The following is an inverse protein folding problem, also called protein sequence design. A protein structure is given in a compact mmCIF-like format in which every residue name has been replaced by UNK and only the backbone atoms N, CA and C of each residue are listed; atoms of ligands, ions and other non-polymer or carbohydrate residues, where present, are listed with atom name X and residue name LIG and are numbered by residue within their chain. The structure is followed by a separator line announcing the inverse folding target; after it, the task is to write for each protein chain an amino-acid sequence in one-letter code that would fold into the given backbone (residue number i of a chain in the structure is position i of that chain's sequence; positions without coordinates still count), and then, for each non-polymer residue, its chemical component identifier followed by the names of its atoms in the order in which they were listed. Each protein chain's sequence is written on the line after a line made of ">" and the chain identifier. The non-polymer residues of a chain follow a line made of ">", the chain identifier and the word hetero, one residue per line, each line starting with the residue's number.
data_IF_065705603879
#
_entry.id   IF_065705603879
#
_cell.length_a   1.000
_cell.length_b   1.000
_cell.length_c   1.000
_cell.angle_alpha   90.00
_cell.angle_beta   90.00
_cell.angle_gamma   90.00
#
_symmetry.space_group_name_H-M   'P 1'
#
loop_
_entity.id
_entity.type
_entity.pdbx_description
1 polymer ?
#
# COMPACT_ATOMS: atom_id res chain seq x y z
N UNK A 1 5.32 19.39 -0.68
CA UNK A 1 5.35 18.41 -0.35
C UNK A 1 3.74 17.53 -0.90
N UNK A 2 3.78 16.05 -1.44
CA UNK A 2 2.87 15.39 -2.25
C UNK A 2 1.70 15.77 -1.80
N UNK A 3 1.57 15.26 -0.07
CA UNK A 3 0.21 15.74 0.51
C UNK A 3 -0.53 17.22 0.37
N UNK A 4 0.27 18.15 0.96
CA UNK A 4 -0.26 19.38 0.86
C UNK A 4 -0.26 20.04 -0.32
N UNK A 5 0.51 19.74 -1.46
CA UNK A 5 0.72 20.15 -2.87
C UNK A 5 -0.53 19.50 -3.68
N UNK A 6 -0.56 18.43 -3.40
CA UNK A 6 -1.38 17.57 -4.90
C UNK A 6 -2.85 16.93 -3.94
N UNK A 7 -2.64 16.51 -2.93
CA UNK A 7 -3.95 15.88 -1.95
C UNK A 7 -4.54 17.06 -1.08
N UNK A 8 -4.00 18.07 -1.07
CA UNK A 8 -4.92 19.14 -0.23
C UNK A 8 -4.78 18.81 1.27
N UNK A 9 -4.22 17.44 1.68
CA UNK A 9 -4.23 17.19 3.19
C UNK A 9 -3.77 17.89 4.26
N UNK A 10 -3.81 18.29 5.40
CA UNK A 10 -2.90 18.22 6.23
C UNK A 10 -2.10 16.92 6.61
N UNK A 11 -0.55 17.08 6.12
CA UNK A 11 0.64 16.18 6.95
C UNK A 11 0.71 15.90 8.08
N UNK A 12 0.28 16.57 8.67
CA UNK A 12 0.75 16.91 10.49
C UNK A 12 -0.55 16.24 10.98
N UNK A 13 -1.99 15.58 10.23
CA UNK A 13 -2.68 14.66 10.63
C UNK A 13 -2.30 13.62 11.35
N UNK A 14 -2.84 13.05 11.87
CA UNK A 14 -2.50 12.02 12.68
C UNK A 14 -3.17 10.60 11.48
N UNK A 15 -2.58 10.40 10.41
CA UNK A 15 -3.20 9.58 9.19
C UNK A 15 -2.04 9.19 8.47
N UNK A 16 -2.06 8.13 8.07
CA UNK A 16 -1.53 6.96 6.79
C UNK A 16 -1.83 7.68 5.56
N UNK A 17 -0.98 8.44 5.24
CA UNK A 17 -0.60 8.43 3.45
C UNK A 17 -0.10 7.58 2.92
N UNK A 18 -0.80 6.56 1.79
CA UNK A 18 -0.48 5.21 1.40
C UNK A 18 -0.55 5.55 -0.41
N UNK A 19 0.76 5.50 -1.01
CA UNK A 19 1.10 6.16 -2.38
C UNK A 19 1.43 4.53 -2.82
N UNK A 20 1.23 4.27 -3.96
CA UNK A 20 1.46 3.10 -4.81
C UNK A 20 2.20 4.00 -6.25
N UNK A 21 2.96 3.08 -6.54
CA UNK A 21 3.52 3.69 -8.02
C UNK A 21 2.42 2.79 -9.35
N UNK A 22 2.95 3.66 -10.69
CA UNK A 22 2.09 3.19 -11.42
C UNK A 22 2.08 1.36 -11.82
N UNK A 23 3.62 1.03 -11.07
CA UNK A 23 3.30 -0.59 -11.56
C UNK A 23 3.13 -1.58 -10.69
N UNK A 24 2.39 -1.02 -9.56
CA UNK A 24 1.79 -1.41 -8.30
C UNK A 24 2.35 -2.34 -7.89
N UNK A 25 3.85 -2.55 -7.77
CA UNK A 25 5.24 -2.92 -7.36
C UNK A 25 5.87 -2.16 -6.24
N UNK A 26 5.66 -1.14 -5.75
CA UNK A 26 6.08 -0.44 -4.54
C UNK A 26 5.25 0.28 -3.79
N UNK A 27 5.09 0.58 -2.64
CA UNK A 27 4.61 0.81 -1.90
C UNK A 27 5.70 1.70 -1.28
N UNK A 28 4.82 3.48 -1.04
CA UNK A 28 5.57 4.33 0.16
C UNK A 28 4.48 4.98 1.20
N UNK A 29 4.38 4.51 2.12
CA UNK A 29 3.21 4.59 3.33
C UNK A 29 4.64 5.98 4.36
N UNK A 30 3.31 7.07 4.01
CA UNK A 30 4.11 8.40 4.87
C UNK A 30 3.08 8.59 6.17
N UNK A 31 3.70 9.14 7.33
CA UNK A 31 3.17 8.90 8.45
C UNK A 31 3.67 10.10 9.37
N UNK A 32 2.93 10.62 10.06
CA UNK A 32 3.46 11.65 11.07
C UNK A 32 3.65 11.85 12.62
N UNK A 33 4.27 11.61 13.15
CA UNK A 33 3.84 11.25 14.95
C UNK A 33 4.73 12.83 15.67
N UNK A 34 5.79 12.23 16.18
CA UNK A 34 7.25 13.25 16.25
C UNK A 34 8.12 13.28 15.13
N UNK A 35 7.21 12.90 14.51
CA UNK A 35 8.18 13.45 13.08
C UNK A 35 7.84 12.45 11.68
N UNK A 36 8.31 12.86 10.28
CA UNK A 36 8.39 11.95 9.38
C UNK A 36 8.55 10.95 9.48
N UNK A 37 7.73 10.09 9.41
CA UNK A 37 8.13 8.40 8.89
C UNK A 37 7.68 8.20 7.49
N UNK A 38 8.30 7.77 6.61
CA UNK A 38 8.38 7.25 5.37
C UNK A 38 9.09 5.36 5.33
N UNK A 39 8.36 4.77 5.52
CA UNK A 39 7.59 3.07 4.91
C UNK A 39 7.82 3.15 3.61
N UNK A 40 8.75 2.10 3.09
CA UNK A 40 9.05 1.68 1.95
C UNK A 40 9.24 0.60 1.62
N UNK A 41 7.91 -0.27 0.76
CA UNK A 41 7.80 -1.20 0.32
C UNK A 41 8.03 -1.81 -0.91
N UNK A 42 8.31 -2.91 -1.29
CA UNK A 42 8.94 -3.00 -2.95
C UNK A 42 8.58 -4.55 -2.96
N UNK A 43 7.54 -5.24 -3.94
CA UNK A 43 6.96 -6.28 -3.80
C UNK A 43 8.07 -6.83 -5.14
N UNK A 44 9.04 -7.67 -5.46
CA UNK A 44 10.00 -8.55 -6.20
C UNK A 44 9.05 -9.04 -7.62
N UNK A 45 8.06 -9.81 -6.86
CA UNK A 45 7.24 -10.30 -8.17
C UNK A 45 5.97 -10.61 -7.59
N UNK A 46 5.35 -9.92 -8.72
CA UNK A 46 3.79 -9.48 -9.28
C UNK A 46 3.37 -8.20 -9.01
N UNK A 47 2.03 -7.75 -9.10
CA UNK A 47 1.81 -7.01 -8.49
C UNK A 47 0.64 -6.33 -7.29
N UNK A 48 0.49 -5.66 -6.98
CA UNK A 48 -0.47 -5.29 -5.90
C UNK A 48 -1.62 -4.99 -6.21
N UNK A 49 -2.38 -5.38 -5.38
CA UNK A 49 -4.17 -5.09 -6.74
C UNK A 49 -4.28 -3.52 -5.36
N UNK A 50 -3.78 -3.08 -6.13
CA UNK A 50 -4.60 -1.20 -5.66
C UNK A 50 -5.63 -1.29 -6.21
N UNK A 51 -6.58 -0.55 -4.96
CA UNK A 51 -8.19 -0.30 -5.28
C UNK A 51 -7.60 1.04 -6.48
N UNK A 52 -8.56 0.88 -7.93
CA UNK A 52 -8.23 2.12 -9.45
C UNK A 52 -9.13 3.05 -8.92
N UNK A 53 -10.19 3.18 -7.93
CA UNK A 53 -11.45 4.39 -8.13
C UNK A 53 -10.62 5.10 -6.65
N UNK A 54 -11.31 6.24 -6.09
CA UNK A 54 -11.13 6.80 -5.04
C UNK A 54 -12.29 6.33 -4.02
N UNK A 55 -13.44 6.05 -4.42
CA UNK A 55 -14.25 5.68 -4.04
C UNK A 55 -14.14 4.24 -3.02
N UNK A 56 -12.61 3.22 -4.18
CA UNK A 56 -12.66 2.40 -3.35
C UNK A 56 -11.61 2.06 -2.44
N UNK A 57 -10.80 3.27 -2.58
CA UNK A 57 -9.82 3.55 -1.81
C UNK A 57 -10.14 3.95 -0.31
N UNK A 58 -11.32 5.00 -0.42
CA UNK A 58 -11.70 5.27 0.75
C UNK A 58 -12.50 4.41 1.68
N UNK A 59 -13.03 3.42 1.08
CA UNK A 59 -13.53 2.61 1.63
C UNK A 59 -12.73 0.84 2.34
N UNK A 60 -11.57 1.61 2.11
CA UNK A 60 -10.41 0.49 2.72
C UNK A 60 -10.30 0.41 4.45
N UNK A 61 -10.62 -0.45 4.75
CA UNK A 61 -10.57 -0.59 6.38
C UNK A 61 -8.76 -1.33 6.14
N UNK A 62 -8.36 -0.80 7.86
CA UNK A 62 -7.74 -1.69 8.37
C UNK A 62 -6.91 -2.84 7.84
N UNK A 63 -7.90 -3.62 8.20
CA UNK A 63 -7.73 -5.09 7.63
C UNK A 63 -7.64 -5.37 5.94
N UNK A 64 -8.15 -4.53 5.30
CA UNK A 64 -7.67 -4.48 3.68
C UNK A 64 -6.64 -4.26 3.37
N UNK A 65 -6.75 -3.07 4.51
CA UNK A 65 -4.66 -2.15 3.91
C UNK A 65 -3.69 -3.43 4.60
N UNK A 66 -3.84 -3.96 5.50
CA UNK A 66 -3.05 -4.95 5.94
C UNK A 66 -2.79 -6.02 4.72
N UNK A 67 -3.91 -6.63 4.17
CA UNK A 67 -3.99 -7.42 3.07
C UNK A 67 -3.82 -7.22 2.03
N UNK A 68 -3.56 -6.07 1.34
CA UNK A 68 -3.08 -5.11 0.54
C UNK A 68 -1.31 -5.23 0.34
N UNK A 69 -0.81 -4.69 1.95
CA UNK A 69 0.27 -4.44 2.16
C UNK A 69 0.90 -6.43 1.96
N UNK A 70 0.50 -7.19 2.37
CA UNK A 70 0.55 -8.25 1.95
C UNK A 70 0.58 -9.38 1.21
N UNK A 71 0.04 -8.63 -0.03
CA UNK A 71 -0.33 -8.86 -1.66
C UNK A 71 -1.42 -10.03 -1.54
N UNK A 72 -2.44 -9.59 -0.94
CA UNK A 72 -3.91 -10.44 -0.89
C UNK A 72 -4.86 -9.38 -1.25
N UNK A 73 -5.91 -10.34 -2.12
CA UNK A 73 -6.89 -9.52 -2.67
C UNK A 73 -7.76 -9.09 -1.70
N UNK A 74 -8.07 -7.29 -2.04
CA UNK A 74 -8.78 -6.54 -1.26
C UNK A 74 -9.94 -7.09 -0.89
N UNK A 75 -10.57 -7.48 -2.50
CA UNK A 75 -11.41 -7.81 -1.98
C UNK A 75 -12.10 -9.52 -2.76
N UNK A 76 -12.60 -10.86 -2.16
CA UNK A 76 -12.32 -12.05 -2.33
C UNK A 76 -11.18 -13.08 -1.87
N UNK A 77 -11.51 -14.21 -1.64
CA UNK A 77 -11.03 -15.38 -0.57
C UNK A 77 -9.91 -15.93 -1.62
N UNK A 78 -8.81 -15.26 -2.67
CA UNK A 78 -8.26 -16.14 -3.37
C UNK A 78 -6.70 -15.78 -2.96
N UNK A 79 -6.04 -16.63 -2.78
CA UNK A 79 -4.99 -16.73 -2.17
C UNK A 79 -3.78 -16.04 -3.41
N UNK A 80 -3.43 -15.13 -3.65
CA UNK A 80 -2.22 -15.01 -3.91
C UNK A 80 -1.14 -16.20 -4.00
N UNK A 81 -0.69 -17.10 -5.11
CA UNK A 81 0.31 -18.08 -4.87
C UNK A 81 1.61 -17.94 -4.35
N UNK A 82 1.85 -18.34 -3.40
CA UNK A 82 3.29 -18.32 -3.03
C UNK A 82 4.53 -18.44 -3.97
N UNK A 83 5.26 -18.06 -4.22
CA UNK A 83 6.41 -18.14 -4.90
C UNK A 83 7.38 -19.58 -4.17
N UNK A 84 7.50 -20.61 -4.88
CA UNK A 84 7.83 -21.85 -5.00
C UNK A 84 9.54 -21.29 -4.39
N UNK A 85 10.26 -21.34 -3.29
CA UNK A 85 11.51 -21.34 -2.87
C UNK A 85 12.08 -22.70 -3.79
N UNK A 86 12.83 -21.98 -5.12
CA UNK A 86 13.79 -23.21 -5.66
C UNK A 86 14.94 -23.27 -4.21
N UNK A 87 15.05 -23.75 -3.47
CA UNK A 87 16.41 -24.60 -3.30
C UNK A 87 16.87 -25.30 -4.46
N UNK A 88 17.59 -25.19 -5.18
CA UNK A 88 18.32 -25.73 -5.72
C UNK A 88 19.83 -25.82 -4.69
N UNK A 89 20.35 -27.15 -4.45
CA UNK A 89 21.37 -28.23 -4.05
C UNK A 89 22.66 -27.24 -3.83
#
# INVERSE_FOLDING_TARGET
>A
MIVKNELKLDPFEKALFVFCNKQMNRIKILHFDEGFWLYYYRLENGRLKWPKTREEALKTDKKELIRLLKGYEIRTKSKIKSVKEKISF
#
